data_IF_567066244862
#
_entry.id   IF_567066244862
#
_cell.length_a   1.000
_cell.length_b   1.000
_cell.length_c   1.000
_cell.angle_alpha   90.00
_cell.angle_beta   90.00
_cell.angle_gamma   90.00
#
_symmetry.space_group_name_H-M   'P 1'
#
loop_
_entity.id
_entity.type
_entity.pdbx_description
1 polymer ?
#
# COMPACT_ATOMS: atom_id res chain seq x y z
N UNK A 1 -7.10 -2.80 -29.90
CA UNK A 1 -7.32 -1.16 -29.00
C UNK A 1 -8.19 -1.80 -27.74
N UNK A 2 -8.01 -1.81 -26.52
CA UNK A 2 -9.10 -1.85 -25.51
C UNK A 2 -9.51 -0.51 -25.27
N UNK A 3 -10.41 0.21 -26.07
CA UNK A 3 -11.22 1.42 -25.46
C UNK A 3 -11.61 1.05 -23.86
N UNK A 4 -11.71 1.93 -23.29
CA UNK A 4 -11.83 2.14 -21.92
C UNK A 4 -13.42 3.42 -21.90
N UNK A 5 -14.57 2.77 -22.45
CA UNK A 5 -15.72 3.35 -22.34
C UNK A 5 -15.23 3.85 -20.75
N UNK A 6 -14.89 5.03 -20.62
CA UNK A 6 -15.41 5.83 -19.38
C UNK A 6 -16.57 6.21 -18.73
N UNK A 7 -17.05 5.03 -17.75
CA UNK A 7 -18.33 5.00 -17.32
C UNK A 7 -18.54 6.20 -16.29
N UNK A 8 -16.84 6.47 -15.51
CA UNK A 8 -16.87 6.85 -14.42
C UNK A 8 -15.90 8.40 -14.61
N UNK A 9 -16.43 9.37 -14.50
CA UNK A 9 -15.54 10.94 -14.29
C UNK A 9 -14.75 10.41 -12.66
N UNK A 10 -14.96 10.01 -11.72
CA UNK A 10 -14.88 10.07 -10.59
C UNK A 10 -13.41 9.32 -10.07
N UNK A 11 -12.45 9.11 -11.12
CA UNK A 11 -11.33 8.18 -11.13
C UNK A 11 -9.87 9.64 -11.56
N UNK A 12 -10.55 10.56 -11.37
CA UNK A 12 -9.81 12.20 -11.18
C UNK A 12 -9.19 12.01 -10.18
N UNK A 13 -7.90 12.64 -10.08
CA UNK A 13 -7.16 13.18 -8.16
C UNK A 13 -8.09 13.66 -7.65
N UNK A 14 -8.79 14.60 -7.74
CA UNK A 14 -9.79 15.11 -7.20
C UNK A 14 -10.68 14.62 -6.04
N UNK A 15 -10.42 15.24 -4.81
CA UNK A 15 -10.90 15.03 -3.32
C UNK A 15 -12.37 14.71 -3.76
N UNK A 16 -13.45 13.67 -3.54
CA UNK A 16 -14.97 14.14 -3.60
C UNK A 16 -15.26 14.16 -2.50
N UNK A 17 -16.25 15.25 -2.11
CA UNK A 17 -16.80 15.15 -0.84
C UNK A 17 -18.27 14.44 -0.39
N UNK A 18 -18.42 13.67 0.94
CA UNK A 18 -19.15 12.69 0.79
C UNK A 18 -19.53 13.11 2.47
N UNK A 19 -20.40 12.60 2.96
CA UNK A 19 -20.80 12.36 4.33
C UNK A 19 -20.70 10.96 4.58
N UNK A 20 -19.31 10.71 5.71
CA UNK A 20 -19.26 9.47 6.00
C UNK A 20 -20.30 9.68 7.90
N UNK A 21 -21.08 8.78 8.19
CA UNK A 21 -21.72 8.33 8.97
C UNK A 21 -22.26 10.07 9.94
N UNK A 22 -22.82 10.56 8.58
CA UNK A 22 -23.43 12.18 8.81
C UNK A 22 -22.13 13.29 9.18
N UNK A 23 -20.78 13.20 9.11
CA UNK A 23 -19.75 13.97 8.95
C UNK A 23 -19.34 14.07 7.79
N UNK A 24 -18.92 15.45 7.39
CA UNK A 24 -18.50 15.89 6.08
C UNK A 24 -17.11 15.17 6.30
N UNK A 25 -17.00 14.70 5.05
CA UNK A 25 -15.52 14.21 4.49
C UNK A 25 -15.31 14.15 3.19
N UNK A 26 -13.91 13.73 2.88
CA UNK A 26 -13.13 13.79 1.50
C UNK A 26 -12.65 12.65 1.28
N UNK A 27 -12.72 11.91 -0.29
CA UNK A 27 -12.39 10.53 -0.29
C UNK A 27 -11.71 10.64 -1.56
N UNK A 28 -10.81 10.16 -1.79
CA UNK A 28 -10.03 9.75 -3.06
C UNK A 28 -9.54 8.74 -3.52
N UNK A 29 -9.87 8.08 -4.79
CA UNK A 29 -9.92 6.69 -5.13
C UNK A 29 -8.53 6.43 -6.17
N UNK A 30 -8.33 5.21 -5.78
CA UNK A 30 -6.80 5.04 -6.02
C UNK A 30 -7.32 3.36 -6.86
N UNK A 31 -6.43 3.04 -8.05
CA UNK A 31 -6.72 1.92 -8.90
C UNK A 31 -5.25 1.53 -9.45
N UNK A 32 -5.20 0.30 -9.15
CA UNK A 32 -4.13 -0.92 -9.66
C UNK A 32 -4.68 -2.15 -10.56
N UNK A 33 -4.15 -2.41 -11.56
CA UNK A 33 -3.03 -2.00 -12.54
C UNK A 33 -2.84 -0.69 -13.32
N UNK A 34 -2.22 -0.22 -14.31
CA UNK A 34 -1.95 0.98 -15.02
C UNK A 34 -3.32 0.84 -15.99
N UNK A 35 -3.27 -0.44 -16.45
CA UNK A 35 -4.20 -0.99 -17.64
C UNK A 35 -5.32 -1.19 -17.64
N UNK A 36 -5.86 -0.55 -16.05
CA UNK A 36 -7.47 -0.94 -16.02
C UNK A 36 -7.89 0.90 -15.80
N UNK A 37 -7.00 1.38 -16.32
CA UNK A 37 -7.25 3.25 -17.36
C UNK A 37 -7.02 3.93 -16.62
N UNK A 38 -6.88 5.57 -17.73
CA UNK A 38 -7.18 6.71 -17.47
C UNK A 38 -5.97 7.44 -17.31
N UNK A 39 -5.49 8.54 -17.99
CA UNK A 39 -4.76 9.66 -17.77
C UNK A 39 -4.76 10.25 -16.53
N UNK A 40 -5.07 10.84 -15.92
CA UNK A 40 -4.85 11.74 -14.43
C UNK A 40 -5.35 10.80 -13.13
N UNK A 41 -4.69 9.48 -12.96
CA UNK A 41 -4.92 8.78 -11.70
C UNK A 41 -3.87 8.59 -10.92
N UNK A 42 -3.52 8.86 -9.75
CA UNK A 42 -2.77 7.53 -8.34
C UNK A 42 -2.76 6.38 -8.32
N UNK A 43 -1.64 5.47 -8.50
CA UNK A 43 -1.75 4.45 -7.88
C UNK A 43 -2.42 3.83 -6.31
N UNK A 44 -2.35 2.68 -6.54
CA UNK A 44 -2.66 2.36 -4.87
C UNK A 44 -1.52 2.31 -3.94
N UNK A 45 -0.31 1.95 -4.46
CA UNK A 45 1.17 2.61 -3.73
C UNK A 45 1.29 3.73 -3.65
N UNK A 46 1.14 4.72 -4.29
CA UNK A 46 1.96 6.17 -4.60
C UNK A 46 -0.04 6.28 -3.48
N UNK A 47 -0.88 6.06 -3.15
CA UNK A 47 -2.11 7.02 -2.32
C UNK A 47 -1.64 6.56 -1.04
N UNK A 48 -1.30 5.31 -0.66
CA UNK A 48 -1.26 4.78 0.64
C UNK A 48 0.40 5.23 1.15
N UNK A 49 1.61 5.76 0.24
CA UNK A 49 2.41 6.12 0.53
C UNK A 49 2.50 7.79 0.93
N UNK A 50 1.48 8.75 0.44
CA UNK A 50 0.94 9.90 0.44
C UNK A 50 0.09 9.88 1.77
N UNK A 51 -0.60 9.09 1.97
CA UNK A 51 -1.51 8.88 3.31
C UNK A 51 -0.75 8.88 4.49
N UNK A 52 0.74 8.32 4.25
CA UNK A 52 1.32 7.95 5.44
C UNK A 52 2.06 9.16 5.32
N UNK A 53 2.46 9.46 5.02
CA UNK A 53 3.51 10.57 5.20
C UNK A 53 2.87 12.02 5.38
N UNK A 54 1.03 11.85 5.50
CA UNK A 54 0.79 13.12 6.04
C UNK A 54 0.29 13.45 7.06
N UNK A 55 1.23 11.76 7.96
CA UNK A 55 0.64 12.15 9.36
C UNK A 55 1.70 13.00 10.15
N UNK A 56 1.15 13.52 10.98
CA UNK A 56 1.93 14.27 11.91
C UNK A 56 2.51 13.92 13.37
N UNK A 57 3.24 14.68 13.96
CA UNK A 57 4.14 14.15 15.34
C UNK A 57 3.23 13.78 16.44
N UNK A 58 2.12 14.18 16.40
CA UNK A 58 1.00 13.87 17.67
C UNK A 58 0.17 12.78 17.01
N UNK A 59 0.05 12.14 15.44
CA UNK A 59 -0.79 11.38 15.23
C UNK A 59 -0.80 10.25 15.12
N UNK A 60 -1.11 9.27 14.39
CA UNK A 60 -1.26 7.18 14.50
C UNK A 60 -1.20 7.13 13.06
N UNK A 61 -0.67 6.07 13.01
CA UNK A 61 -0.78 5.39 11.57
C UNK A 61 -1.08 3.72 11.80
N UNK A 62 -2.48 3.52 12.15
CA UNK A 62 -2.48 1.88 11.99
C UNK A 62 -3.18 1.27 10.85
N UNK A 63 -2.13 -0.03 10.94
CA UNK A 63 -2.24 -0.61 8.87
C UNK A 63 -2.51 -2.20 9.75
N UNK A 64 -3.39 -2.64 8.96
CA UNK A 64 -4.24 -4.13 9.46
C UNK A 64 -4.37 -4.77 7.86
N UNK A 65 -3.16 -5.80 7.66
CA UNK A 65 -3.48 -6.32 6.55
C UNK A 65 -3.21 -7.62 6.68
N UNK A 66 -3.24 -8.85 5.27
CA UNK A 66 -3.34 -10.11 5.52
C UNK A 66 -1.48 -10.44 5.40
N UNK A 67 -1.07 -9.71 4.50
CA UNK A 67 0.13 -10.26 4.25
C UNK A 67 1.15 -8.93 4.27
N UNK A 68 2.25 -8.72 4.66
CA UNK A 68 3.32 -7.51 4.50
C UNK A 68 4.77 -8.07 4.11
N UNK A 69 4.95 -7.92 2.89
CA UNK A 69 6.10 -8.34 2.45
C UNK A 69 6.54 -7.66 1.04
N UNK A 70 8.05 -6.75 1.09
CA UNK A 70 7.94 -5.71 0.61
C UNK A 70 8.25 -6.50 -1.07
N UNK A 71 8.28 -7.71 -0.74
CA UNK A 71 8.28 -8.19 -2.08
C UNK A 71 7.45 -9.10 -3.06
N UNK A 72 6.73 -9.19 -4.35
CA UNK A 72 6.01 -10.01 -4.92
C UNK A 72 5.98 -11.94 -4.53
N UNK A 73 4.96 -11.77 -4.08
CA UNK A 73 4.75 -13.24 -3.78
C UNK A 73 4.38 -14.40 -5.19
N UNK A 74 3.47 -13.40 -5.41
CA UNK A 74 2.80 -14.22 -6.50
C UNK A 74 3.17 -14.10 -8.00
N UNK A 75 3.96 -13.49 -8.93
CA UNK A 75 4.21 -13.58 -10.18
C UNK A 75 5.01 -14.89 -10.63
N UNK A 76 5.34 -15.63 -10.18
CA UNK A 76 6.33 -16.83 -9.95
C UNK A 76 4.64 -18.04 -9.67
N UNK A 77 4.31 -18.18 -10.76
CA UNK A 77 2.89 -19.76 -11.00
C UNK A 77 3.70 -20.89 -11.18
N UNK A 78 3.38 -22.03 -10.52
CA UNK A 78 3.63 -23.31 -11.03
C UNK A 78 3.69 -23.52 -12.25
N UNK A 79 4.16 -23.84 -12.78
CA UNK A 79 4.58 -24.25 -14.55
C UNK A 79 4.38 -23.01 -15.65
N UNK A 80 4.98 -21.65 -14.45
CA UNK A 80 4.99 -20.58 -15.74
C UNK A 80 6.90 -19.52 -15.95
N UNK A 81 7.21 -19.47 -16.68
CA UNK A 81 8.35 -18.74 -17.13
C UNK A 81 8.23 -17.54 -16.34
N UNK A 82 9.24 -17.71 -15.13
CA UNK A 82 8.94 -16.24 -13.94
C UNK A 82 9.85 -15.41 -15.39
N UNK A 83 9.84 -14.23 -15.83
CA UNK A 83 10.56 -13.14 -15.91
C UNK A 83 11.51 -12.68 -15.17
N UNK A 84 12.87 -12.72 -14.64
CA UNK A 84 13.84 -12.42 -14.01
C UNK A 84 13.83 -11.13 -13.52
N UNK A 85 12.70 -10.31 -14.51
CA UNK A 85 12.50 -8.32 -13.85
C UNK A 85 11.82 -8.63 -13.21
N UNK A 86 10.74 -9.61 -12.69
CA UNK A 86 9.37 -9.27 -12.14
C UNK A 86 9.61 -9.05 -11.22
N UNK A 87 10.40 -10.04 -10.15
CA UNK A 87 10.15 -9.77 -8.41
C UNK A 87 10.15 -8.10 -7.79
N UNK A 88 9.18 -7.57 -7.57
CA UNK A 88 8.79 -6.22 -7.46
C UNK A 88 9.36 -5.74 -6.44
N UNK A 89 10.39 -5.19 -6.03
CA UNK A 89 10.71 -4.42 -4.74
C UNK A 89 9.72 -3.51 -4.69
N UNK A 90 9.04 -3.56 -3.11
CA UNK A 90 7.94 -2.27 -2.76
C UNK A 90 8.28 -1.63 -1.88
N UNK A 91 10.01 -0.88 -1.85
CA UNK A 91 10.66 -0.12 -0.58
C UNK A 91 9.63 0.91 -0.15
N UNK A 92 9.34 1.90 -0.97
CA UNK A 92 8.08 2.97 -0.52
C UNK A 92 7.62 3.16 0.54
N UNK A 93 6.35 2.12 0.39
CA UNK A 93 5.90 1.93 1.47
C UNK A 93 6.63 1.86 2.62
N UNK A 94 7.08 0.65 2.64
CA UNK A 94 8.22 0.65 3.94
C UNK A 94 8.82 2.14 4.24
N UNK A 95 9.59 2.50 3.78
CA UNK A 95 10.40 3.76 3.62
C UNK A 95 9.53 4.81 4.24
N UNK A 96 7.84 4.69 3.72
CA UNK A 96 7.14 5.67 4.42
C UNK A 96 6.52 5.35 6.11
N UNK A 97 6.55 4.34 6.42
CA UNK A 97 5.98 3.73 7.53
C UNK A 97 7.16 3.87 8.42
N UNK A 98 8.86 3.53 8.14
CA UNK A 98 9.46 3.76 9.17
C UNK A 98 10.05 5.10 9.21
N UNK A 99 9.76 6.38 8.06
CA UNK A 99 10.01 7.91 8.10
C UNK A 99 8.67 8.32 8.75
N UNK A 100 7.75 7.67 9.07
CA UNK A 100 6.63 8.57 9.87
C UNK A 100 6.75 7.97 11.92
N UNK A 101 7.35 7.02 11.77
CA UNK A 101 7.34 6.11 13.28
C UNK A 101 8.78 7.14 13.43
N UNK A 102 10.16 7.14 12.92
CA UNK A 102 11.41 7.54 13.14
C UNK A 102 11.60 8.68 13.03
N UNK A 103 11.34 9.08 11.42
CA UNK A 103 11.71 10.99 11.63
C UNK A 103 10.60 11.70 11.71
N UNK A 104 9.22 11.48 11.99
CA UNK A 104 8.01 12.41 12.51
C UNK A 104 7.69 12.12 13.94
N UNK A 105 7.99 10.65 14.12
CA UNK A 105 7.46 10.85 15.94
C UNK A 105 6.13 10.18 15.89
N UNK A 106 5.72 10.04 14.86
CA UNK A 106 3.73 9.53 14.97
C UNK A 106 3.98 7.55 16.05
N UNK A 107 2.90 7.56 16.38
CA UNK A 107 2.32 6.10 16.43
C UNK A 107 1.75 5.25 15.39
N UNK A 108 2.85 4.77 15.14
CA UNK A 108 3.13 3.26 13.70
C UNK A 108 2.62 2.20 14.33
N UNK A 109 1.65 1.51 13.98
CA UNK A 109 1.25 0.16 14.76
C UNK A 109 1.23 -0.69 13.43
N UNK A 110 1.40 -2.19 13.22
CA UNK A 110 1.09 -2.44 12.18
C UNK A 110 0.44 -4.22 12.69
N UNK A 111 -0.94 -3.99 12.30
CA UNK A 111 -0.95 -5.62 12.67
C UNK A 111 -1.55 -6.65 11.17
N UNK A 112 -0.64 -7.71 11.07
CA UNK A 112 -0.44 -8.48 10.38
C UNK A 112 -1.11 -9.88 10.58
N UNK A 113 -1.70 -10.44 9.80
CA UNK A 113 -2.53 -11.82 9.99
C UNK A 113 -1.30 -12.51 10.01
N UNK A 114 -1.56 -14.01 10.77
CA UNK A 114 -1.24 -15.27 10.32
C UNK A 114 -2.10 -16.57 9.73
N UNK A 115 -1.87 -16.39 8.12
CA UNK A 115 -2.39 -18.06 7.55
C UNK A 115 -1.88 -18.70 7.77
N UNK A 116 -2.50 -20.01 7.39
CA UNK A 116 -2.00 -21.41 7.50
C UNK A 116 -0.78 -21.72 5.68
N UNK A 117 -1.26 -21.02 5.04
CA UNK A 117 -0.76 -20.62 3.68
C UNK A 117 0.81 -19.39 3.98
N UNK A 118 0.91 -18.73 4.95
CA UNK A 118 2.61 -18.25 4.60
C UNK A 118 3.05 -18.53 4.62
N UNK A 119 4.25 -18.27 4.00
CA UNK A 119 5.59 -18.81 3.72
C UNK A 119 6.01 -19.13 5.69
N UNK A 120 6.96 -19.64 5.44
CA UNK A 120 7.69 -20.16 7.16
C UNK A 120 8.39 -19.13 7.73
N UNK A 121 9.31 -18.21 6.57
CA UNK A 121 9.56 -17.34 6.95
C UNK A 121 9.11 -15.46 6.55
N UNK A 122 7.91 -15.89 6.62
CA UNK A 122 7.23 -14.59 6.40
C UNK A 122 7.07 -13.60 7.78
N UNK A 123 6.86 -14.46 8.73
CA UNK A 123 6.64 -13.71 9.89
C UNK A 123 8.54 -13.06 10.65
N UNK A 124 9.16 -14.37 9.97
CA UNK A 124 10.82 -13.61 10.60
C UNK A 124 11.33 -12.79 9.72
N UNK A 125 10.92 -12.49 8.13
CA UNK A 125 11.24 -11.64 7.52
C UNK A 125 10.55 -9.94 8.18
N UNK A 126 9.48 -10.32 8.26
CA UNK A 126 8.41 -8.95 9.11
C UNK A 126 9.56 -8.37 10.82
N UNK A 127 10.00 -9.57 11.30
CA UNK A 127 10.61 -9.54 12.44
C UNK A 127 12.03 -8.49 11.99
N UNK A 128 12.84 -8.92 11.02
CA UNK A 128 14.25 -8.31 10.50
C UNK A 128 14.26 -6.95 10.18
N UNK A 129 13.10 -6.71 9.75
CA UNK A 129 12.37 -5.20 8.94
C UNK A 129 12.33 -4.27 10.25
N UNK A 130 11.68 -4.91 11.79
CA UNK A 130 11.51 -4.15 12.42
C UNK A 130 12.92 -3.52 13.28
N UNK A 131 13.67 -4.81 13.15
CA UNK A 131 15.21 -4.40 14.17
C UNK A 131 15.85 -4.11 13.26
N UNK A 132 16.09 -4.01 12.30
CA UNK A 132 16.61 -2.95 11.42
C UNK A 132 16.14 -1.38 11.31
N UNK A 133 14.71 -1.35 11.45
CA UNK A 133 14.16 -0.12 11.86
C UNK A 133 14.83 0.65 13.20
N UNK A 134 15.39 -0.18 13.92
CA UNK A 134 15.39 0.79 15.44
C UNK A 134 13.96 0.42 16.10
N UNK A 135 13.11 0.10 16.19
CA UNK A 135 11.65 -0.04 16.01
C UNK A 135 11.63 -0.79 17.17
#
# INVERSE_FOLDING_TARGET
>A
QVRCRTPFKLFESRPMPVKLNGEDSTIRLSLSPPELCGTNRISDEAMLVETIESATSDGFIYVSVMDFQPVTRFLCREGATCPPYEQFYWPKLLHALVGAATGIGADVRLLVSKWAYDSDDAQDVLKKYLEYADL
#
